data_IF_633438362254
#
_entry.id   IF_633438362254
#
_cell.length_a   1.000
_cell.length_b   1.000
_cell.length_c   1.000
_cell.angle_alpha   90.00
_cell.angle_beta   90.00
_cell.angle_gamma   90.00
#
_symmetry.space_group_name_H-M   'P 1'
#
loop_
_entity.id
_entity.type
_entity.pdbx_description
1 polymer ?
#
# COMPACT_ATOMS: atom_id res chain seq x y z
N UNK A 1 2.47 -2.35 -18.96
CA UNK A 1 2.77 -3.90 -18.79
C UNK A 1 2.14 -4.38 -20.24
N UNK A 2 3.40 -5.13 -21.02
CA UNK A 2 2.99 -5.41 -22.08
C UNK A 2 1.83 -7.08 -21.88
N UNK A 3 1.30 -7.48 -22.66
CA UNK A 3 0.83 -9.06 -22.81
C UNK A 3 1.56 -10.39 -21.83
N UNK A 4 2.80 -10.31 -21.94
CA UNK A 4 3.91 -11.09 -20.99
C UNK A 4 4.38 -10.72 -19.90
N UNK A 5 4.40 -9.58 -19.64
CA UNK A 5 5.19 -9.16 -18.04
C UNK A 5 3.70 -9.40 -17.22
N UNK A 6 4.02 -10.47 -16.06
CA UNK A 6 3.03 -9.82 -14.83
C UNK A 6 4.15 -8.94 -13.52
N UNK A 7 4.71 -8.44 -14.05
CA UNK A 7 5.66 -7.27 -13.28
C UNK A 7 5.96 -6.35 -13.98
N UNK A 8 5.71 -5.03 -13.28
CA UNK A 8 5.90 -3.61 -13.25
C UNK A 8 7.30 -3.46 -12.44
N UNK A 9 8.65 -3.17 -13.08
CA UNK A 9 9.48 -2.91 -12.36
C UNK A 9 9.22 -0.90 -12.58
N UNK A 10 9.43 -0.61 -11.45
CA UNK A 10 9.87 0.94 -10.71
C UNK A 10 11.34 1.27 -11.09
N UNK A 11 11.42 2.51 -11.16
CA UNK A 11 12.58 3.61 -11.30
C UNK A 11 13.62 2.69 -10.95
N UNK A 12 14.90 2.55 -11.37
CA UNK A 12 16.02 2.13 -10.77
C UNK A 12 16.25 0.61 -10.52
N UNK A 13 15.40 -0.19 -10.15
CA UNK A 13 14.85 -1.41 -9.89
C UNK A 13 14.84 -1.15 -8.18
N UNK A 14 14.19 0.08 -7.79
CA UNK A 14 13.80 0.06 -6.66
C UNK A 14 12.82 -0.42 -5.82
N UNK A 15 11.74 -1.16 -6.86
CA UNK A 15 10.75 -1.94 -6.48
C UNK A 15 10.06 -2.48 -7.73
N UNK A 16 9.37 -3.72 -7.06
CA UNK A 16 8.55 -4.37 -8.38
C UNK A 16 7.27 -4.13 -7.99
N UNK A 17 5.83 -4.25 -8.62
CA UNK A 17 5.23 -4.60 -8.35
C UNK A 17 4.63 -6.01 -9.45
N UNK A 18 3.88 -7.10 -8.60
CA UNK A 18 3.76 -8.45 -8.97
C UNK A 18 2.34 -8.54 -8.82
N UNK A 19 1.90 -8.92 -10.74
CA UNK A 19 0.56 -9.85 -10.41
C UNK A 19 0.70 -10.83 -10.48
N UNK A 20 0.10 -11.83 -9.11
CA UNK A 20 0.30 -13.26 -9.06
C UNK A 20 -0.82 -14.05 -9.79
N UNK A 21 -2.41 -13.69 -9.27
CA UNK A 21 -3.15 -14.02 -9.98
C UNK A 21 -4.09 -12.83 -10.68
N UNK A 22 -4.65 -13.18 -12.14
CA UNK A 22 -5.38 -12.58 -12.89
C UNK A 22 -6.57 -13.26 -13.21
N UNK A 23 -7.38 -13.11 -13.15
CA UNK A 23 -8.97 -13.96 -14.33
C UNK A 23 -9.05 -13.74 -15.24
N UNK A 24 -8.31 -12.89 -16.08
CA UNK A 24 -8.69 -12.03 -17.28
C UNK A 24 -9.83 -10.80 -17.00
N UNK A 25 -10.44 -10.26 -16.19
CA UNK A 25 -11.05 -9.27 -15.54
C UNK A 25 -10.41 -8.53 -14.08
N UNK A 26 -9.90 -9.24 -13.31
CA UNK A 26 -9.37 -8.86 -11.89
C UNK A 26 -8.66 -9.60 -11.49
N UNK A 27 -7.62 -8.26 -11.18
CA UNK A 27 -6.39 -9.03 -10.39
C UNK A 27 -7.09 -9.55 -8.53
N UNK A 28 -6.58 -11.05 -8.94
CA UNK A 28 -7.32 -11.50 -7.62
C UNK A 28 -5.95 -12.12 -6.51
N UNK A 29 -4.58 -11.61 -6.78
CA UNK A 29 -3.34 -11.64 -5.95
C UNK A 29 -2.34 -10.72 -6.47
N UNK A 30 -1.70 -10.17 -5.62
CA UNK A 30 -0.31 -8.89 -6.39
C UNK A 30 0.36 -8.44 -4.58
N UNK A 31 1.25 -8.24 -5.08
CA UNK A 31 2.38 -8.21 -3.71
C UNK A 31 3.04 -6.66 -4.93
N UNK A 32 3.83 -5.69 -3.82
CA UNK A 32 4.76 -4.87 -3.70
C UNK A 32 6.27 -5.78 -3.26
N UNK A 33 7.33 -5.62 -4.08
CA UNK A 33 8.10 -6.18 -3.30
C UNK A 33 9.49 -5.16 -3.68
N UNK A 34 10.24 -4.65 -2.82
CA UNK A 34 11.36 -3.81 -2.53
C UNK A 34 12.69 -4.53 -3.17
N UNK A 35 13.86 -2.83 -3.66
CA UNK A 35 14.80 -3.55 -3.93
C UNK A 35 15.86 -4.93 -3.41
N UNK A 36 15.61 -5.06 -2.27
CA UNK A 36 16.33 -6.16 -0.97
C UNK A 36 15.01 -7.34 -1.35
N UNK A 37 14.52 -7.65 -2.16
CA UNK A 37 13.71 -8.99 -2.28
C UNK A 37 12.50 -8.99 -0.78
N UNK A 38 11.94 -8.06 -0.19
CA UNK A 38 11.32 -8.41 0.89
C UNK A 38 9.84 -7.98 0.25
N UNK A 39 8.56 -8.64 0.46
CA UNK A 39 7.50 -8.86 -0.23
C UNK A 39 6.40 -8.19 0.91
N UNK A 40 5.32 -7.42 0.47
CA UNK A 40 4.02 -7.33 1.27
C UNK A 40 3.14 -8.10 1.04
N UNK A 41 2.22 -8.43 2.18
CA UNK A 41 1.41 -9.61 2.13
C UNK A 41 0.35 -9.22 0.66
N UNK A 42 -0.13 -10.01 0.60
CA UNK A 42 -1.46 -10.14 -0.82
C UNK A 42 -2.41 -8.83 -0.50
N UNK A 43 -2.16 -7.79 -1.43
CA UNK A 43 -2.74 -6.85 -1.71
C UNK A 43 -4.10 -6.62 -1.89
N UNK A 44 -4.50 -7.74 -2.50
CA UNK A 44 -5.73 -7.95 -2.95
C UNK A 44 -6.88 -7.96 -1.82
N UNK A 45 -6.65 -8.42 -0.99
CA UNK A 45 -7.30 -8.95 0.23
C UNK A 45 -7.82 -7.75 0.70
N UNK A 46 -6.71 -6.77 0.72
CA UNK A 46 -7.00 -5.45 2.11
C UNK A 46 -8.17 -4.38 1.57
N UNK A 47 -8.44 -4.15 -0.07
CA UNK A 47 -9.37 -3.54 -0.64
C UNK A 47 -11.03 -4.08 -1.04
N UNK A 48 -10.87 -5.74 -1.09
CA UNK A 48 -11.72 -6.62 -1.48
C UNK A 48 -11.57 -6.09 -3.19
N UNK A 49 -10.31 -6.08 -3.65
CA UNK A 49 -9.99 -5.81 -5.09
C UNK A 49 -10.73 -4.50 -5.86
N UNK A 50 -11.03 -3.43 -4.52
CA UNK A 50 -11.02 -2.22 -5.12
C UNK A 50 -9.71 -1.37 -5.06
N UNK A 51 -9.59 0.15 -5.36
CA UNK A 51 -8.03 0.92 -5.69
C UNK A 51 -7.70 0.54 -4.02
N UNK A 52 -5.98 0.59 -4.06
CA UNK A 52 -5.51 0.36 -2.70
C UNK A 52 -4.46 1.72 -2.70
N UNK A 53 -4.15 2.38 -2.32
CA UNK A 53 -3.20 3.85 -1.61
C UNK A 53 -2.21 2.88 -1.08
N UNK A 54 -0.85 2.90 -1.22
CA UNK A 54 0.39 2.46 -0.91
C UNK A 54 1.81 3.29 -0.62
N UNK A 55 2.23 3.44 0.59
CA UNK A 55 2.94 4.11 1.07
C UNK A 55 4.30 3.21 1.29
N UNK A 56 5.32 3.09 0.72
CA UNK A 56 6.40 2.42 1.07
C UNK A 56 7.48 3.34 1.61
N UNK A 57 8.48 2.08 2.27
CA UNK A 57 9.49 2.71 3.09
C UNK A 57 9.28 3.53 4.11
N UNK A 58 8.36 2.94 5.23
CA UNK A 58 7.87 4.33 6.42
C UNK A 58 8.93 4.64 7.19
N UNK A 59 10.01 4.11 6.99
CA UNK A 59 11.55 4.70 7.97
C UNK A 59 12.27 5.43 7.20
N UNK A 60 11.71 5.70 5.80
CA UNK A 60 12.38 6.99 5.05
C UNK A 60 12.09 8.27 5.46
N UNK A 61 12.97 9.26 6.11
CA UNK A 61 12.66 10.52 6.45
C UNK A 61 11.81 11.58 5.78
N UNK A 62 11.99 11.76 4.51
CA UNK A 62 11.23 12.04 3.85
C UNK A 62 9.71 11.73 3.26
N UNK A 63 9.16 10.23 3.94
CA UNK A 63 8.13 9.25 3.75
C UNK A 63 7.19 9.46 5.04
N UNK A 64 8.33 9.44 6.32
CA UNK A 64 7.44 9.25 7.70
C UNK A 64 6.47 10.19 8.04
N UNK A 65 6.94 11.31 7.97
CA UNK A 65 6.24 12.54 8.20
C UNK A 65 4.41 12.29 7.22
N UNK A 66 4.40 12.08 6.32
CA UNK A 66 3.41 11.64 5.53
C UNK A 66 1.87 10.13 6.35
N UNK A 67 2.67 9.46 6.73
CA UNK A 67 2.34 8.20 6.53
C UNK A 67 2.17 8.54 8.72
N UNK A 68 3.02 9.33 9.36
CA UNK A 68 2.57 9.73 10.97
C UNK A 68 1.26 10.95 10.57
N UNK A 69 1.42 11.44 9.69
CA UNK A 69 0.25 12.41 9.57
C UNK A 69 -1.15 11.84 9.45
N UNK A 70 -1.34 10.56 8.61
CA UNK A 70 -2.45 10.32 7.97
C UNK A 70 -3.29 9.11 9.81
N UNK A 71 -1.92 8.37 9.63
CA UNK A 71 -2.30 7.70 11.19
C UNK A 71 -2.81 8.55 12.44
N UNK A 72 -2.31 9.41 12.42
CA UNK A 72 -2.76 10.41 14.02
C UNK A 72 -3.94 11.31 13.61
N UNK A 73 -4.27 11.60 12.31
CA UNK A 73 -5.98 11.39 11.63
C UNK A 73 -7.06 10.60 12.20
N UNK A 74 -6.45 9.44 11.50
CA UNK A 74 -7.14 8.34 11.51
C UNK A 74 -7.66 8.15 13.54
N UNK A 75 -6.20 7.94 14.60
CA UNK A 75 -6.73 8.12 15.55
C UNK A 75 -7.01 8.95 16.11
N UNK A 76 -7.04 10.53 16.01
CA UNK A 76 -7.44 11.26 16.51
C UNK A 76 -9.03 11.44 16.06
N UNK A 77 -9.60 10.56 15.08
CA UNK A 77 -11.32 10.60 14.56
C UNK A 77 -11.53 9.28 15.54
N UNK A 78 -10.93 8.31 15.52
CA UNK A 78 -11.49 7.14 16.36
C UNK A 78 -11.43 7.85 18.19
N UNK A 79 -10.87 8.48 18.62
CA UNK A 79 -10.35 9.05 19.83
C UNK A 79 -11.85 10.26 20.01
N UNK A 80 -12.07 10.95 18.86
CA UNK A 80 -13.51 11.47 19.01
C UNK A 80 -14.75 10.95 18.54
N UNK A 81 -14.79 9.76 18.10
CA UNK A 81 -15.70 8.79 18.13
C UNK A 81 -16.84 8.58 19.38
N UNK A 82 -14.87 8.23 20.30
CA UNK A 82 -15.08 7.70 21.19
C UNK A 82 -15.35 8.55 22.59
N UNK A 83 -15.24 10.05 22.18
CA UNK A 83 -15.44 10.82 23.60
C UNK A 83 -14.37 11.36 23.98
N UNK A 84 -13.52 10.50 23.57
CA UNK A 84 -11.90 11.07 24.58
C UNK A 84 -11.51 12.18 24.20
N UNK A 85 -11.29 12.67 23.10
CA UNK A 85 -10.58 14.21 22.59
C UNK A 85 -12.26 14.86 21.77
N UNK A 86 -12.08 16.26 22.19
CA UNK A 86 -12.58 16.97 21.79
C UNK A 86 -12.86 17.75 20.21
N UNK A 87 -13.51 17.92 19.32
CA UNK A 87 -13.20 18.07 17.65
C UNK A 87 -13.06 19.78 18.27
N UNK A 88 -11.91 19.97 17.53
CA UNK A 88 -11.90 21.35 17.37
C UNK A 88 -12.43 22.01 16.20
#
# INVERSE_FOLDING_TARGET
MDSASNVFAGPEGYFKVVIDDFDGNRIKAWHFEDAEGNKSPNLSGFANGRHIDLIANFENKTISPFALRDALKVLTNDLTEQGMVMSK
#
